data_IF_832481526963
#
_entry.id   IF_832481526963
#
_cell.length_a   1.000
_cell.length_b   1.000
_cell.length_c   1.000
_cell.angle_alpha   90.00
_cell.angle_beta   90.00
_cell.angle_gamma   90.00
#
_symmetry.space_group_name_H-M   'P 1'
#
loop_
_entity.id
_entity.type
_entity.pdbx_description
1 polymer ?
#
# COMPACT_ATOMS: atom_id res chain seq x y z
N UNK A 1 -34.11 20.71 -32.87
CA UNK A 1 -33.71 19.83 -31.73
C UNK A 1 -32.18 21.00 -32.43
N UNK A 2 -31.50 21.11 -31.15
CA UNK A 2 -29.94 21.61 -30.86
C UNK A 2 -28.99 20.98 -32.09
N UNK A 3 -28.70 21.79 -33.06
CA UNK A 3 -26.93 20.88 -33.57
C UNK A 3 -25.94 20.61 -32.73
N UNK A 4 -25.17 19.29 -33.37
CA UNK A 4 -24.09 19.24 -32.65
C UNK A 4 -23.08 19.96 -32.70
N UNK A 5 -22.46 21.15 -33.59
CA UNK A 5 -21.74 21.97 -33.96
C UNK A 5 -22.66 22.94 -32.69
N UNK A 6 -23.41 23.75 -32.37
CA UNK A 6 -23.73 24.39 -30.96
C UNK A 6 -23.54 23.88 -29.59
N UNK A 7 -23.70 22.64 -30.11
CA UNK A 7 -23.12 22.13 -28.16
C UNK A 7 -21.59 22.12 -27.70
N UNK A 8 -21.58 22.28 -29.14
CA UNK A 8 -19.35 22.41 -29.27
C UNK A 8 -19.39 23.69 -28.84
N UNK A 9 -19.67 24.55 -29.42
CA UNK A 9 -19.81 25.95 -29.30
C UNK A 9 -19.88 26.78 -27.54
N UNK A 10 -21.01 25.96 -27.31
CA UNK A 10 -21.43 26.11 -26.06
C UNK A 10 -20.55 25.69 -24.95
N UNK A 11 -20.15 24.22 -25.10
CA UNK A 11 -18.93 23.92 -24.25
C UNK A 11 -17.49 24.79 -23.70
N UNK A 12 -17.10 25.01 -25.31
CA UNK A 12 -16.00 25.93 -25.23
C UNK A 12 -16.30 27.53 -25.04
N UNK A 13 -17.59 27.93 -24.62
CA UNK A 13 -17.50 29.09 -24.00
C UNK A 13 -18.13 28.80 -22.62
N UNK A 14 -17.92 27.52 -22.09
CA UNK A 14 -18.09 27.36 -20.48
C UNK A 14 -19.56 27.28 -20.30
N UNK A 15 -20.64 27.72 -21.07
CA UNK A 15 -21.66 27.92 -20.81
C UNK A 15 -22.93 26.54 -21.00
N UNK A 16 -22.38 25.32 -20.81
CA UNK A 16 -22.77 23.94 -20.52
C UNK A 16 -21.63 23.27 -19.91
N UNK A 17 -22.25 22.08 -18.86
CA UNK A 17 -21.23 21.19 -18.43
C UNK A 17 -21.68 19.87 -18.41
N UNK A 18 -21.17 19.14 -19.35
CA UNK A 18 -21.35 17.90 -19.46
C UNK A 18 -21.56 17.06 -17.91
N UNK A 19 -22.73 16.88 -17.51
CA UNK A 19 -22.64 15.52 -16.14
C UNK A 19 -23.15 14.10 -16.52
N UNK A 20 -21.68 13.29 -16.14
CA UNK A 20 -21.76 12.43 -16.76
C UNK A 20 -22.12 11.09 -15.23
N UNK A 21 -23.36 10.26 -15.27
CA UNK A 21 -23.53 9.52 -14.69
C UNK A 21 -23.17 7.81 -14.87
N UNK A 22 -22.93 7.75 -13.78
CA UNK A 22 -22.34 6.14 -13.63
C UNK A 22 -23.28 5.55 -12.89
N UNK A 23 -23.83 4.55 -13.76
CA UNK A 23 -25.09 3.88 -13.14
C UNK A 23 -24.05 2.24 -13.02
N UNK A 24 -24.37 1.13 -12.39
CA UNK A 24 -23.76 0.18 -12.21
C UNK A 24 -25.10 -1.02 -12.00
N UNK A 25 -25.22 -2.20 -13.04
CA UNK A 25 -26.04 -2.95 -12.70
C UNK A 25 -24.99 -4.12 -11.97
N UNK A 26 -25.34 -4.58 -11.05
CA UNK A 26 -24.58 -5.96 -10.52
C UNK A 26 -25.76 -7.03 -10.01
N UNK A 27 -25.32 -8.57 -11.15
CA UNK A 27 -25.83 -9.95 -10.80
C UNK A 27 -24.68 -10.61 -10.19
N UNK A 28 -25.36 -11.47 -9.22
CA UNK A 28 -24.89 -12.76 -8.69
C UNK A 28 -23.30 -13.36 -9.84
N UNK A 29 -22.41 -12.96 -9.42
CA UNK A 29 -21.44 -14.19 -10.28
C UNK A 29 -21.42 -15.29 -9.72
N UNK A 30 -20.63 -15.54 -10.54
CA UNK A 30 -20.06 -17.38 -10.11
C UNK A 30 -19.97 -17.81 -8.67
N UNK A 31 -19.21 -16.71 -8.16
CA UNK A 31 -18.32 -17.02 -6.83
C UNK A 31 -19.62 -15.92 -5.62
N UNK A 32 -20.27 -16.30 -6.21
CA UNK A 32 -21.44 -14.86 -5.33
C UNK A 32 -22.08 -16.40 -4.29
N UNK A 33 -21.27 -15.91 -2.64
CA UNK A 33 -21.97 -16.24 -1.68
C UNK A 33 -23.01 -15.68 -0.84
N UNK A 34 -23.59 -15.98 0.20
CA UNK A 34 -24.69 -15.00 0.81
C UNK A 34 -24.00 -15.10 1.99
N UNK A 35 -23.13 -15.49 2.30
CA UNK A 35 -22.32 -15.23 3.85
C UNK A 35 -20.85 -15.11 3.11
N UNK A 36 -20.38 -13.80 3.54
CA UNK A 36 -19.01 -13.90 3.56
C UNK A 36 -17.89 -14.74 4.32
N UNK A 37 -17.44 -15.87 3.22
CA UNK A 37 -16.64 -16.59 3.68
C UNK A 37 -15.28 -15.82 4.90
N UNK A 38 -15.31 -16.25 5.82
CA UNK A 38 -14.07 -15.68 6.52
C UNK A 38 -12.77 -16.05 6.02
N UNK A 39 -11.86 -15.53 5.14
CA UNK A 39 -10.94 -15.99 4.51
C UNK A 39 -9.86 -15.44 5.77
N UNK A 40 -8.88 -16.69 6.12
CA UNK A 40 -7.71 -16.38 6.68
C UNK A 40 -6.63 -15.53 6.51
N UNK A 41 -6.76 -14.63 7.13
CA UNK A 41 -5.43 -13.86 7.40
C UNK A 41 -4.20 -13.41 7.75
N UNK A 42 -3.74 -14.32 8.37
CA UNK A 42 -2.22 -14.64 8.97
C UNK A 42 -2.96 -16.04 9.64
N UNK A 43 -1.59 -16.76 9.11
CA UNK A 43 -1.04 -18.37 9.57
C UNK A 43 -0.93 -17.74 11.00
N UNK A 44 -2.18 -18.39 11.79
CA UNK A 44 -1.67 -18.70 13.40
C UNK A 44 -1.05 -19.61 13.61
N UNK A 45 -0.28 -20.22 14.55
CA UNK A 45 0.31 -21.19 15.61
C UNK A 45 -0.87 -22.19 15.84
N UNK A 46 -2.10 -22.36 16.37
CA UNK A 46 -2.96 -22.99 16.18
C UNK A 46 -3.25 -23.58 14.94
N UNK A 47 -3.42 -23.23 13.84
CA UNK A 47 -3.65 -23.23 12.37
C UNK A 47 -2.50 -24.41 12.23
N UNK A 48 -0.91 -24.04 12.65
CA UNK A 48 0.22 -25.17 12.12
C UNK A 48 -0.13 -25.97 13.09
N UNK A 49 -0.06 -26.11 14.39
CA UNK A 49 -0.52 -27.41 15.02
C UNK A 49 -1.74 -28.00 14.62
N UNK A 50 -2.80 -28.02 13.93
CA UNK A 50 -4.02 -28.61 13.78
C UNK A 50 -3.70 -29.36 12.51
N UNK A 51 -2.79 -28.25 11.50
CA UNK A 51 -2.62 -28.51 10.10
C UNK A 51 -3.63 -27.99 8.81
N UNK A 52 -4.75 -27.35 9.29
CA UNK A 52 -5.80 -26.85 8.77
C UNK A 52 -5.33 -26.07 7.95
N UNK A 53 -3.94 -25.17 8.06
CA UNK A 53 -3.37 -24.23 7.22
C UNK A 53 -3.20 -24.47 5.66
N UNK A 54 -3.16 -25.75 5.05
CA UNK A 54 -3.56 -26.56 3.56
C UNK A 54 -4.40 -26.20 2.96
N UNK A 55 -5.70 -26.46 3.57
CA UNK A 55 -6.91 -26.46 2.91
C UNK A 55 -7.51 -24.82 2.89
N UNK A 56 -7.10 -23.77 3.71
CA UNK A 56 -7.82 -22.68 3.46
C UNK A 56 -7.17 -21.50 2.62
N UNK A 57 -8.07 -21.01 2.50
CA UNK A 57 -7.87 -19.78 1.40
C UNK A 57 -7.59 -18.49 2.53
N UNK A 58 -6.40 -18.24 1.81
CA UNK A 58 -5.47 -16.41 2.36
C UNK A 58 -6.14 -15.43 1.36
N UNK A 59 -6.35 -14.46 2.40
CA UNK A 59 -6.20 -13.10 1.80
C UNK A 59 -5.10 -12.83 1.10
N UNK A 60 -5.07 -12.28 -0.17
CA UNK A 60 -3.53 -11.85 -1.01
C UNK A 60 -3.21 -11.06 -0.13
N UNK A 61 -1.68 -11.29 0.09
CA UNK A 61 -1.18 -10.01 0.49
C UNK A 61 -0.65 -8.71 -0.19
N UNK A 62 -0.93 -7.39 0.41
CA UNK A 62 -0.34 -6.25 -0.17
C UNK A 62 1.07 -6.25 -0.01
N UNK A 63 1.92 -6.72 -0.86
CA UNK A 63 3.25 -5.99 -0.64
C UNK A 63 4.45 -4.60 -1.13
N UNK A 64 2.94 -3.79 -1.91
CA UNK A 64 3.32 -2.52 -2.27
C UNK A 64 3.02 -1.63 -0.75
N UNK A 65 2.11 -2.02 0.41
CA UNK A 65 2.20 -1.80 1.97
C UNK A 65 3.15 -1.51 2.30
N UNK A 66 3.62 0.13 2.73
CA UNK A 66 4.87 0.32 4.08
C UNK A 66 4.20 -1.05 5.23
N UNK A 67 5.18 -1.55 5.60
CA UNK A 67 5.01 -2.66 6.99
C UNK A 67 5.12 -1.44 7.95
N UNK A 68 4.10 -2.82 9.00
CA UNK A 68 4.18 -1.64 10.34
C UNK A 68 5.65 -1.08 10.74
N UNK A 69 5.78 0.20 11.18
CA UNK A 69 6.98 0.64 12.08
C UNK A 69 7.70 0.04 13.09
N UNK A 70 8.96 -0.29 13.43
CA UNK A 70 9.90 -0.82 14.32
C UNK A 70 9.83 -0.07 15.11
N UNK A 71 9.50 0.12 16.32
CA UNK A 71 9.25 0.71 17.70
C UNK A 71 10.94 0.80 17.96
N UNK A 72 11.48 1.73 17.45
CA UNK A 72 12.81 1.88 17.80
C UNK A 72 13.18 3.46 18.39
N UNK A 73 14.24 3.41 19.98
CA UNK A 73 14.56 4.51 20.25
C UNK A 73 15.15 5.44 19.51
N UNK A 74 14.74 6.78 19.38
CA UNK A 74 14.68 8.27 18.82
C UNK A 74 16.19 9.12 19.91
N UNK A 75 17.27 9.13 19.00
CA UNK A 75 17.90 10.46 19.48
C UNK A 75 17.46 11.34 18.86
N UNK A 76 17.37 12.79 19.87
CA UNK A 76 17.13 14.14 19.30
C UNK A 76 17.88 14.35 18.60
N UNK A 77 17.19 14.99 17.16
CA UNK A 77 17.90 15.26 16.02
C UNK A 77 19.14 16.52 16.47
N UNK A 78 19.05 17.07 17.53
CA UNK A 78 20.19 18.17 17.55
C UNK A 78 21.22 17.34 18.38
N UNK A 79 21.37 16.58 19.56
CA UNK A 79 22.20 15.35 20.33
C UNK A 79 23.10 14.56 18.87
N UNK A 80 22.38 14.03 17.70
CA UNK A 80 22.92 13.29 16.48
C UNK A 80 23.80 14.02 15.72
N UNK A 81 23.20 15.77 15.56
CA UNK A 81 24.11 16.22 15.57
C UNK A 81 25.31 17.10 15.78
N UNK A 82 25.19 17.50 16.95
CA UNK A 82 26.14 17.67 18.22
C UNK A 82 27.40 16.58 18.19
N UNK A 83 26.82 15.37 18.45
CA UNK A 83 27.34 14.26 18.21
C UNK A 83 28.75 13.92 17.13
N UNK A 84 28.00 14.31 15.98
CA UNK A 84 28.60 14.66 14.45
C UNK A 84 30.16 15.30 14.58
N UNK A 85 29.52 16.66 15.15
CA UNK A 85 30.82 17.64 15.14
C UNK A 85 31.55 17.82 16.20
N UNK A 86 31.36 16.98 17.26
CA UNK A 86 32.27 16.56 18.30
C UNK A 86 32.92 15.55 18.70
N UNK A 87 32.63 14.29 17.64
CA UNK A 87 33.39 13.92 17.65
C UNK A 87 33.77 13.32 16.11
N UNK A 88 35.08 14.18 15.72
CA UNK A 88 35.59 13.71 14.12
C UNK A 88 35.40 12.60 13.69
N UNK A 89 35.07 11.72 12.96
CA UNK A 89 34.96 10.45 12.24
C UNK A 89 36.24 10.06 12.43
N UNK A 90 36.37 9.20 13.17
CA UNK A 90 37.59 7.88 13.44
C UNK A 90 38.24 8.26 11.60
N UNK A 91 39.41 7.87 11.64
CA UNK A 91 39.94 7.98 10.04
C UNK A 91 39.33 6.55 9.88
N UNK A 92 38.76 6.82 8.51
CA UNK A 92 38.62 5.28 7.96
C UNK A 92 39.85 4.15 8.47
N UNK A 93 39.02 3.22 8.69
CA UNK A 93 40.07 2.04 8.91
C UNK A 93 40.60 1.95 7.38
N UNK A 94 42.12 1.82 7.51
CA UNK A 94 42.69 1.67 6.29
C UNK A 94 42.78 -0.09 5.79
N UNK A 95 41.79 0.16 4.64
CA UNK A 95 40.99 -1.50 4.39
C UNK A 95 42.38 -2.36 4.75
N UNK A 96 41.53 -3.21 5.79
CA UNK A 96 41.84 -4.26 6.07
C UNK A 96 42.17 -5.68 4.85
N UNK A 97 43.23 -5.31 3.84
CA UNK A 97 43.18 -6.73 2.86
C UNK A 97 42.69 -7.76 4.05
N UNK A 98 42.02 -8.64 3.16
CA UNK A 98 41.75 -9.95 3.76
C UNK A 98 43.13 -10.52 3.78
N UNK A 99 43.64 -10.62 4.67
CA UNK A 99 44.92 -12.09 4.36
C UNK A 99 43.77 -13.02 5.27
N UNK A 100 44.24 -14.19 4.19
CA UNK A 100 43.90 -15.60 4.22
C UNK A 100 41.81 -16.21 4.08
#
# INVERSE_FOLDING_TARGET
GIGSDDIKALKARKLIVPQTWKGYSVKKGPNYAPKRKKVVTDLTRESLQSGDYKGEEFKPYNYSAKGQPLEGGSLHPLLKVRRYFLCPPLPPFPNLLLIN
#
